data_IF_333334390382
#
_entry.id   IF_333334390382
#
_cell.length_a   1.000
_cell.length_b   1.000
_cell.length_c   1.000
_cell.angle_alpha   90.00
_cell.angle_beta   90.00
_cell.angle_gamma   90.00
#
_symmetry.space_group_name_H-M   'P 1'
#
loop_
_entity.id
_entity.type
_entity.pdbx_description
1 polymer ?
#
# COMPACT_ATOMS: atom_id res chain seq x y z
N UNK A 1 17.63 -4.55 -11.66
CA UNK A 1 16.58 -3.48 -11.16
C UNK A 1 15.86 -4.09 -10.62
N UNK A 2 15.30 -3.48 -9.63
CA UNK A 2 14.01 -3.73 -8.50
C UNK A 2 12.97 -3.25 -8.64
N UNK A 3 11.70 -3.42 -9.67
CA UNK A 3 10.80 -3.68 -9.77
C UNK A 3 9.56 -3.57 -8.52
N UNK A 4 9.18 -2.76 -8.30
CA UNK A 4 8.09 -2.26 -7.55
C UNK A 4 6.89 -2.08 -7.99
N UNK A 5 6.06 -2.78 -7.50
CA UNK A 5 4.76 -2.29 -7.63
C UNK A 5 3.86 -1.72 -6.97
N UNK A 6 3.72 -0.45 -7.08
CA UNK A 6 2.71 -0.06 -5.96
C UNK A 6 1.13 -0.06 -6.18
N UNK A 7 0.29 -0.84 -5.22
CA UNK A 7 -1.14 -1.01 -5.52
C UNK A 7 -1.70 0.03 -4.58
N UNK A 8 -2.48 0.48 -5.48
CA UNK A 8 -3.24 2.24 -4.58
C UNK A 8 -4.81 1.85 -4.74
N UNK A 9 -5.15 1.99 -4.07
CA UNK A 9 -6.75 1.56 -3.36
C UNK A 9 -7.45 2.67 -2.60
N UNK A 10 -7.96 3.95 -3.52
CA UNK A 10 -8.94 4.97 -2.86
C UNK A 10 -10.51 4.74 -3.78
N UNK A 11 -11.38 5.56 -3.01
CA UNK A 11 -12.53 5.78 -3.63
C UNK A 11 -12.26 7.00 -4.06
N UNK A 12 -11.82 8.12 -3.32
CA UNK A 12 -11.72 9.66 -3.98
C UNK A 12 -10.37 9.91 -4.21
N UNK A 13 -9.62 9.42 -4.81
CA UNK A 13 -8.59 9.67 -5.19
C UNK A 13 -7.38 9.95 -4.41
N UNK A 14 -7.59 10.29 -3.16
CA UNK A 14 -6.26 10.54 -2.36
C UNK A 14 -5.07 9.56 -2.03
N UNK A 15 -5.12 7.88 -1.96
CA UNK A 15 -4.09 7.16 -2.16
C UNK A 15 -3.78 7.00 -3.53
N UNK A 16 -4.36 7.85 -4.87
CA UNK A 16 -3.63 7.29 -5.78
C UNK A 16 -2.88 8.45 -6.30
N UNK A 17 -2.76 9.62 -6.14
CA UNK A 17 -2.00 10.48 -6.02
C UNK A 17 -1.12 10.20 -5.19
N UNK A 18 -0.80 10.04 -3.84
CA UNK A 18 0.09 9.52 -2.87
C UNK A 18 1.02 8.50 -3.68
N UNK A 19 0.60 7.16 -4.12
CA UNK A 19 1.09 6.53 -5.22
C UNK A 19 1.92 6.77 -6.18
N UNK A 20 1.28 7.76 -6.93
CA UNK A 20 1.90 8.69 -8.00
C UNK A 20 3.19 9.15 -7.72
N UNK A 21 3.29 10.02 -6.33
CA UNK A 21 4.22 10.59 -6.21
C UNK A 21 5.30 9.97 -5.73
N UNK A 22 4.99 8.84 -4.80
CA UNK A 22 6.02 8.06 -4.53
C UNK A 22 6.79 7.20 -5.51
N UNK A 23 5.96 7.22 -6.68
CA UNK A 23 6.18 6.47 -7.88
C UNK A 23 7.53 7.35 -8.74
N UNK A 24 6.81 8.09 -8.60
CA UNK A 24 7.70 9.19 -9.27
C UNK A 24 9.63 9.53 -8.59
N UNK A 25 9.42 9.59 -7.19
CA UNK A 25 10.49 9.49 -6.25
C UNK A 25 11.35 8.39 -6.40
N UNK A 26 10.24 6.99 -7.11
CA UNK A 26 11.22 5.28 -6.80
C UNK A 26 12.39 5.88 -8.04
N UNK A 27 11.44 6.21 -9.41
CA UNK A 27 11.95 6.65 -10.35
C UNK A 27 13.37 7.48 -10.68
N UNK A 28 13.24 8.54 -9.84
CA UNK A 28 13.92 9.56 -9.59
C UNK A 28 15.37 8.63 -8.92
N UNK A 29 15.40 7.58 -7.89
CA UNK A 29 16.11 6.67 -7.52
C UNK A 29 16.61 5.63 -8.13
N UNK A 30 16.44 5.47 -9.34
CA UNK A 30 16.57 4.62 -10.46
C UNK A 30 15.89 3.56 -9.96
N UNK A 31 15.08 3.20 -9.33
CA UNK A 31 14.05 2.13 -9.32
C UNK A 31 13.25 1.90 -10.65
N UNK A 32 12.74 0.59 -10.68
CA UNK A 32 11.05 1.10 -11.69
C UNK A 32 9.50 0.70 -10.98
N UNK A 33 8.87 1.60 -11.06
CA UNK A 33 7.91 1.72 -10.16
C UNK A 33 6.66 1.29 -11.16
N UNK A 34 6.15 0.46 -10.79
CA UNK A 34 4.20 0.31 -11.63
C UNK A 34 4.11 0.46 -10.97
N UNK A 35 2.48 1.41 -11.14
CA UNK A 35 0.91 1.93 -10.45
C UNK A 35 -0.28 0.98 -11.13
N UNK A 36 -0.46 0.48 -10.00
CA UNK A 36 -2.18 -0.35 -9.99
C UNK A 36 -3.01 -0.31 -9.13
N UNK A 37 -4.31 0.45 -10.03
CA UNK A 37 -5.20 1.12 -9.13
C UNK A 37 -6.11 -0.12 -9.18
N UNK A 38 -6.40 -0.51 -7.41
CA UNK A 38 -7.34 -1.70 -7.26
C UNK A 38 -7.38 -3.05 -8.43
N UNK A 39 -6.20 -3.44 -8.68
CA UNK A 39 -5.59 -4.57 -9.37
C UNK A 39 -6.20 -5.61 -8.56
N UNK A 40 -6.65 -6.83 -9.63
CA UNK A 40 -7.08 -7.95 -9.64
C UNK A 40 -5.66 -8.95 -9.41
N UNK A 41 -5.78 -9.82 -8.06
CA UNK A 41 -5.06 -10.87 -8.01
C UNK A 41 -3.73 -11.68 -9.25
N UNK A 42 -4.50 -11.90 -10.19
CA UNK A 42 -3.79 -12.39 -11.54
C UNK A 42 -3.57 -11.00 -12.22
N UNK A 43 -3.26 -9.49 -11.70
CA UNK A 43 -2.70 -8.95 -12.36
C UNK A 43 -1.43 -8.39 -11.80
N UNK A 44 -1.74 -8.78 -10.05
CA UNK A 44 -0.05 -8.49 -9.13
C UNK A 44 0.77 -9.55 -9.23
N UNK A 45 2.08 -9.11 -9.50
CA UNK A 45 3.21 -10.14 -9.45
C UNK A 45 3.72 -10.36 -8.18
N UNK A 46 3.07 -11.79 -8.09
CA UNK A 46 2.89 -12.61 -6.71
C UNK A 46 4.77 -12.95 -6.26
N UNK A 47 5.73 -12.27 -6.81
CA UNK A 47 7.14 -11.97 -6.19
C UNK A 47 7.51 -10.88 -6.53
N UNK A 48 8.62 -10.38 -5.73
CA UNK A 48 9.37 -8.84 -5.90
C UNK A 48 8.74 -8.07 -4.30
N UNK A 49 8.83 -6.90 -4.66
CA UNK A 49 8.54 -5.75 -3.77
C UNK A 49 6.75 -4.89 -4.09
N UNK A 50 6.32 -4.90 -3.12
CA UNK A 50 4.60 -4.45 -3.32
C UNK A 50 4.68 -3.08 -2.55
N UNK A 51 4.20 -2.03 -2.73
CA UNK A 51 3.84 -1.02 -2.12
C UNK A 51 2.35 -1.20 -2.10
N UNK A 52 1.88 -1.47 -0.91
CA UNK A 52 -0.16 -0.70 -0.87
C UNK A 52 -0.34 0.09 -0.31
N UNK A 53 -0.94 1.02 -0.65
CA UNK A 53 -1.38 2.58 -0.82
C UNK A 53 -2.89 2.33 -0.45
N UNK A 54 -3.47 2.50 0.60
CA UNK A 54 -4.62 2.27 0.55
C UNK A 54 -5.72 3.66 1.72
N UNK A 55 -7.08 3.98 0.76
CA UNK A 55 -7.66 4.75 1.89
C UNK A 55 -8.43 4.18 3.13
N UNK A 56 -8.70 4.28 4.07
CA UNK A 56 -9.95 4.09 5.05
C UNK A 56 -10.93 4.29 4.66
N UNK A 57 -12.21 3.48 4.09
CA UNK A 57 -13.59 3.63 3.95
C UNK A 57 -14.30 3.48 5.38
N UNK A 58 -15.01 4.50 5.64
CA UNK A 58 -16.31 4.31 6.70
C UNK A 58 -15.83 3.93 8.12
N UNK A 59 -16.36 2.70 8.93
CA UNK A 59 -15.77 2.07 9.69
C UNK A 59 -14.73 1.52 9.75
N UNK A 60 -13.55 1.12 8.74
CA UNK A 60 -12.29 0.86 8.94
C UNK A 60 -11.97 -0.30 7.53
N UNK A 61 -12.80 -0.29 6.76
CA UNK A 61 -12.88 -1.14 5.89
C UNK A 61 -12.14 -0.48 4.49
N UNK A 62 -11.47 -1.59 3.66
CA UNK A 62 -11.13 -1.05 2.28
C UNK A 62 -11.69 -0.61 2.07
N UNK A 63 -11.28 -0.18 0.74
CA UNK A 63 -12.34 0.61 -0.45
C UNK A 63 -12.44 -0.83 -1.81
N UNK A 64 -14.16 -0.03 -1.92
CA UNK A 64 -13.93 -1.42 -2.82
C UNK A 64 -13.28 -1.61 -4.05
N UNK A 65 -12.38 -0.83 -4.49
CA UNK A 65 -11.36 -1.28 -5.74
C UNK A 65 -10.21 -2.45 -4.97
N UNK A 66 -10.56 -1.82 -3.81
CA UNK A 66 -8.90 -3.19 -3.52
C UNK A 66 -9.21 -4.46 -2.59
N UNK A 67 -10.58 -4.02 -1.76
CA UNK A 67 -11.41 -5.13 -1.44
C UNK A 67 -11.08 -6.69 -2.04
N UNK A 68 -11.85 -6.90 -3.38
CA UNK A 68 -11.49 -8.12 -4.32
C UNK A 68 -10.34 -8.63 -4.28
N UNK A 69 -9.49 -8.07 -4.36
CA UNK A 69 -7.95 -8.34 -4.46
C UNK A 69 -7.34 -9.10 -3.46
N UNK A 70 -7.90 -8.64 -2.19
CA UNK A 70 -7.52 -9.34 -0.45
C UNK A 70 -8.45 -10.80 -0.20
N UNK A 71 -9.83 -10.40 -0.83
CA UNK A 71 -10.81 -11.53 -0.85
C UNK A 71 -10.18 -12.66 -2.01
N UNK A 72 -9.61 -12.41 -2.87
CA UNK A 72 -8.65 -13.46 -3.91
C UNK A 72 -8.06 -13.87 -3.31
N UNK A 73 -7.00 -13.22 -2.60
CA UNK A 73 -5.94 -13.55 -1.56
C UNK A 73 -5.89 -14.85 -0.75
N UNK A 74 -7.10 -14.97 0.20
CA UNK A 74 -7.89 -15.07 0.81
C UNK A 74 -8.19 -16.65 0.17
N UNK A 75 -8.85 -16.73 -0.89
CA UNK A 75 -9.35 -17.40 -1.34
C UNK A 75 -8.28 -18.57 -2.16
N UNK A 76 -7.77 -17.85 -2.78
CA UNK A 76 -6.46 -18.77 -4.05
C UNK A 76 -5.72 -19.00 -3.20
N UNK A 77 -5.42 -18.41 -2.00
CA UNK A 77 -3.82 -18.96 -1.12
C UNK A 77 -2.73 -18.57 -1.96
N UNK A 78 -1.91 -17.75 -2.32
CA UNK A 78 -1.19 -17.67 -3.07
C UNK A 78 0.12 -17.67 -2.30
N UNK A 79 1.37 -18.17 -2.97
CA UNK A 79 2.36 -18.37 -1.76
C UNK A 79 3.16 -16.95 -2.00
N UNK A 80 2.96 -16.33 -1.01
CA UNK A 80 3.63 -15.00 -0.74
C UNK A 80 4.82 -14.77 -0.48
N UNK A 81 5.96 -16.04 -0.16
CA UNK A 81 6.90 -16.10 0.76
C UNK A 81 8.27 -15.03 -0.12
N UNK A 82 7.99 -15.57 -1.37
CA UNK A 82 9.05 -14.74 -1.47
C UNK A 82 8.56 -12.87 -2.42
N UNK A 83 7.30 -12.37 -2.05
CA UNK A 83 6.93 -10.99 -1.73
C UNK A 83 7.19 -10.18 -0.39
N UNK A 84 7.61 -9.29 -1.08
CA UNK A 84 8.19 -8.27 0.43
C UNK A 84 6.74 -6.90 0.12
N UNK A 85 6.49 -6.34 1.19
CA UNK A 85 5.43 -5.71 0.76
C UNK A 85 5.89 -4.32 1.76
N UNK A 86 5.35 -2.86 1.17
CA UNK A 86 5.33 -1.65 2.01
C UNK A 86 3.64 -1.54 2.31
N UNK A 87 3.31 -1.09 3.60
CA UNK A 87 1.87 -0.98 3.29
C UNK A 87 1.41 0.81 4.13
N UNK A 88 0.50 1.56 3.71
CA UNK A 88 0.62 2.80 3.67
C UNK A 88 -1.41 3.24 3.66
N UNK A 89 -1.09 3.13 4.66
CA UNK A 89 -2.75 4.07 5.07
C UNK A 89 -2.92 5.20 5.10
N UNK A 90 -4.25 5.39 4.10
CA UNK A 90 -4.95 7.02 4.38
C UNK A 90 -5.84 7.33 5.20
N UNK A 91 -6.38 7.92 6.36
CA UNK A 91 -7.43 7.81 7.40
C UNK A 91 -7.02 9.07 7.53
N UNK A 92 -8.42 9.55 8.40
CA UNK A 92 -8.89 10.57 9.04
C UNK A 92 -9.75 10.21 10.37
N UNK A 93 -8.79 11.19 11.63
CA UNK A 93 -8.67 10.96 12.87
C UNK A 93 -9.91 11.13 13.11
N UNK A 94 -10.90 12.32 12.44
CA UNK A 94 -12.63 11.90 13.29
C UNK A 94 -12.77 10.65 13.14
N UNK A 95 -12.43 9.61 12.26
CA UNK A 95 -13.12 8.32 12.61
C UNK A 95 -12.50 7.51 13.68
N UNK A 96 -13.10 6.60 14.44
CA UNK A 96 -13.11 5.54 15.99
C UNK A 96 -11.79 4.85 15.07
N UNK A 97 -11.73 4.23 14.32
CA UNK A 97 -11.11 3.14 13.34
C UNK A 97 -10.06 3.71 12.59
N UNK A 98 -9.43 4.22 12.86
CA UNK A 98 -7.84 5.23 12.22
C UNK A 98 -6.92 3.92 11.89
N UNK A 99 -6.73 3.49 9.91
CA UNK A 99 -6.39 2.76 9.34
C UNK A 99 -6.27 1.85 9.46
N UNK A 100 -8.09 1.26 9.68
CA UNK A 100 -8.67 -0.29 9.77
C UNK A 100 -7.84 -1.34 8.70
N UNK A 101 -8.51 -0.33 7.26
CA UNK A 101 -8.02 -0.97 5.88
C UNK A 101 -6.95 -2.00 5.98
N UNK A 102 -5.68 -0.95 6.22
CA UNK A 102 -4.10 -1.04 6.08
C UNK A 102 -3.92 -1.75 7.16
N UNK A 103 -3.95 -2.41 8.04
CA UNK A 103 -3.65 -3.29 9.04
C UNK A 103 -4.33 -4.37 8.64
N UNK A 104 -5.57 -4.56 8.19
CA UNK A 104 -6.47 -5.98 7.62
C UNK A 104 -5.44 -6.20 6.78
N UNK A 105 -5.21 -5.70 5.62
CA UNK A 105 -3.92 -5.82 4.29
C UNK A 105 -2.73 -6.43 4.91
N UNK A 106 -2.29 -5.53 6.07
CA UNK A 106 -0.48 -6.11 6.70
C UNK A 106 -0.79 -7.65 7.46
N UNK A 107 -1.63 -7.61 7.82
CA UNK A 107 -2.12 -8.88 8.59
C UNK A 107 -2.42 -9.84 7.58
N UNK A 108 -3.39 -9.60 6.53
CA UNK A 108 -3.31 -10.92 5.36
C UNK A 108 -2.34 -11.63 5.00
N UNK A 109 -1.49 -10.03 4.16
CA UNK A 109 -0.23 -10.31 3.55
C UNK A 109 1.05 -11.35 4.42
N UNK A 110 1.07 -10.93 5.72
CA UNK A 110 2.03 -11.40 6.69
C UNK A 110 1.57 -12.90 6.70
N UNK A 111 -0.11 -13.24 6.52
CA UNK A 111 -0.63 -14.67 6.97
C UNK A 111 -0.19 -15.46 6.06
N UNK A 112 0.05 -14.89 4.44
CA UNK A 112 0.56 -15.57 3.82
C UNK A 112 1.66 -15.89 3.22
N UNK A 113 2.72 -15.33 4.14
CA UNK A 113 4.08 -15.36 4.18
C UNK A 113 4.63 -14.14 3.56
N UNK A 114 3.96 -13.67 2.74
CA UNK A 114 4.77 -12.00 2.61
C UNK A 114 5.65 -11.49 3.63
N UNK A 115 6.74 -10.79 3.42
CA UNK A 115 7.30 -9.89 4.38
C UNK A 115 7.59 -8.51 3.92
N UNK A 116 6.99 -8.05 5.68
CA UNK A 116 6.65 -6.49 5.90
C UNK A 116 8.20 -5.90 4.99
N UNK A 117 8.52 -4.80 4.86
CA UNK A 117 9.61 -3.91 4.71
C UNK A 117 9.05 -2.68 5.75
N UNK A 118 10.11 -2.33 6.56
CA UNK A 118 9.71 -1.27 7.24
C UNK A 118 8.66 -1.29 8.08
N UNK A 119 7.88 -0.08 8.31
CA UNK A 119 6.80 0.15 9.37
C UNK A 119 5.55 0.01 8.43
N UNK A 120 4.04 0.12 8.94
CA UNK A 120 3.04 0.20 8.34
C UNK A 120 3.31 2.27 8.46
N UNK A 121 2.85 3.16 7.47
CA UNK A 121 2.73 4.17 7.06
C UNK A 121 1.19 4.65 7.47
N UNK A 122 0.67 5.50 8.54
CA UNK A 122 -0.61 6.09 8.78
C UNK A 122 -0.71 7.54 8.34
N UNK A 123 -1.29 7.90 7.62
CA UNK A 123 -1.34 9.25 7.13
C UNK A 123 -2.62 9.58 7.48
N UNK A 124 -2.50 10.90 8.25
CA UNK A 124 -4.02 11.60 8.53
C UNK A 124 -4.56 13.09 7.18
N UNK A 125 -5.26 12.82 6.70
CA UNK A 125 -5.73 13.59 5.79
C UNK A 125 -6.21 14.57 6.03
N UNK A 126 -7.21 14.41 7.56
CA UNK A 126 -7.59 15.86 8.43
C UNK A 126 -6.95 16.37 9.47
N UNK A 127 -5.11 16.37 9.01
CA UNK A 127 -4.47 16.94 9.73
C UNK A 127 -3.25 17.47 9.09
N UNK A 128 -3.17 16.75 7.61
CA UNK A 128 -2.48 17.32 6.80
C UNK A 128 -2.98 17.43 5.68
N UNK A 129 -2.59 18.69 5.67
CA UNK A 129 -3.08 19.44 4.32
C UNK A 129 -2.86 18.72 2.75
N UNK A 130 -1.12 18.00 2.84
CA UNK A 130 -0.42 17.63 2.27
C UNK A 130 -0.15 16.18 2.27
N UNK A 131 -0.85 15.39 1.96
CA UNK A 131 -0.45 13.96 2.68
C UNK A 131 1.02 13.34 1.76
N UNK A 132 1.49 13.96 0.65
CA UNK A 132 2.64 13.57 0.15
C UNK A 132 3.61 13.81 0.90
N UNK A 133 3.97 14.93 1.74
CA UNK A 133 4.95 14.79 2.87
C UNK A 133 5.49 14.17 3.21
N UNK A 134 4.61 13.19 4.36
CA UNK A 134 5.14 11.84 5.05
C UNK A 134 5.25 10.95 4.05
N UNK A 135 4.70 10.62 3.04
CA UNK A 135 4.74 9.24 2.21
C UNK A 135 6.05 9.44 1.78
N UNK A 136 6.87 10.79 1.14
CA UNK A 136 7.55 10.86 0.81
C UNK A 136 9.14 10.65 1.89
N UNK A 137 9.01 11.41 3.23
CA UNK A 137 9.97 10.95 4.32
C UNK A 137 9.88 9.09 5.08
N UNK A 138 8.81 8.87 4.60
CA UNK A 138 8.99 7.22 5.14
C UNK A 138 9.01 6.71 3.72
N UNK A 139 9.21 7.26 2.45
CA UNK A 139 9.61 6.24 1.32
C UNK A 139 11.01 6.10 1.38
N UNK A 140 12.09 7.29 2.05
CA UNK A 140 13.16 7.83 1.86
C UNK A 140 13.62 6.55 2.80
N UNK A 141 12.94 6.14 3.90
CA UNK A 141 13.32 5.42 5.32
C UNK A 141 13.03 4.31 4.42
N UNK A 142 11.90 3.84 3.56
CA UNK A 142 11.69 2.49 3.30
C UNK A 142 12.79 1.73 1.86
N UNK A 143 12.85 2.90 1.23
CA UNK A 143 14.06 2.66 -0.09
C UNK A 143 15.39 2.10 1.19
N UNK A 144 15.46 2.87 2.30
CA UNK A 144 17.05 2.05 2.57
C UNK A 144 16.94 0.51 3.43
N UNK A 145 15.70 0.08 3.70
CA UNK A 145 15.41 -0.90 4.54
C UNK A 145 15.47 -2.10 2.81
N UNK A 146 15.13 -1.92 1.71
CA UNK A 146 14.56 -2.43 0.48
C UNK A 146 16.82 -3.04 -0.32
N UNK A 147 17.27 -1.71 0.43
CA UNK A 147 18.80 -2.06 -0.28
C UNK A 147 19.57 -2.47 0.45
#
# INVERSE_FOLDING_TARGET
>A
MADITLISGSTLGSAEYVAEHLAEKLEEQGYSAEILHGPELDEVPLQGIWLVVTSTHGAGDLPDNLQPLFEQIETQQPDLTQVRFGAIGLGSSEYDTFCGGIKTVDRILIAFGAQRIGDTLEIDITKHDIPEDPAEIWLTKWVKVIN
#
